data_IF_568289972331
#
_entry.id   IF_568289972331
#
_cell.length_a   1.000
_cell.length_b   1.000
_cell.length_c   1.000
_cell.angle_alpha   90.00
_cell.angle_beta   90.00
_cell.angle_gamma   90.00
#
_symmetry.space_group_name_H-M   'P 1'
#
loop_
_entity.id
_entity.type
_entity.pdbx_description
1 polymer ?
#
# COMPACT_ATOMS: atom_id res chain seq x y z
N UNK A 1 -8.48 1.19 14.22
CA UNK A 1 -9.16 1.57 12.73
C UNK A 1 -7.50 2.21 12.79
N UNK A 2 -7.12 3.92 13.44
CA UNK A 2 -6.05 4.65 12.72
C UNK A 2 -4.89 3.89 12.65
N UNK A 3 -4.13 2.96 13.16
CA UNK A 3 -2.79 2.04 13.60
C UNK A 3 -3.33 1.24 11.65
N UNK A 4 -4.37 0.69 11.90
CA UNK A 4 -4.09 -0.15 10.26
C UNK A 4 -4.44 0.36 8.92
N UNK A 5 -4.90 2.23 8.95
CA UNK A 5 -5.09 2.67 7.92
C UNK A 5 -3.55 3.57 7.30
N UNK A 6 -2.90 3.45 8.97
CA UNK A 6 -1.04 3.73 8.07
C UNK A 6 -0.57 3.05 7.57
N UNK A 7 -0.63 1.61 8.13
CA UNK A 7 -0.09 0.17 7.28
C UNK A 7 -0.78 -0.37 6.44
N UNK A 8 -1.87 0.37 5.70
CA UNK A 8 -2.42 -0.45 4.51
C UNK A 8 -2.77 0.90 3.31
N UNK A 9 -3.10 1.75 3.46
CA UNK A 9 -2.91 3.10 2.59
C UNK A 9 -4.71 2.84 2.31
N UNK A 10 -5.40 2.52 3.10
CA UNK A 10 -6.86 2.44 2.26
C UNK A 10 -7.65 3.60 2.76
N UNK A 11 -8.75 4.18 1.32
CA UNK A 11 -9.07 5.43 1.75
C UNK A 11 -10.13 5.37 3.12
N UNK A 12 -10.71 6.10 3.40
CA UNK A 12 -12.06 6.20 4.45
C UNK A 12 -12.85 5.65 3.85
N UNK A 13 -13.56 5.68 2.74
CA UNK A 13 -14.66 4.84 2.76
C UNK A 13 -14.23 4.06 2.24
N UNK A 14 -13.37 3.32 1.62
CA UNK A 14 -13.14 1.64 2.17
C UNK A 14 -12.84 1.26 3.53
N UNK A 15 -12.06 1.68 4.40
CA UNK A 15 -12.29 1.94 5.81
C UNK A 15 -13.45 1.03 6.32
N UNK A 16 -14.63 2.48 6.56
CA UNK A 16 -15.82 2.49 7.15
C UNK A 16 -16.41 1.07 6.15
N UNK A 17 -16.27 0.51 4.73
CA UNK A 17 -16.90 -0.46 4.47
C UNK A 17 -16.31 -2.40 4.25
N UNK A 18 -15.35 -2.06 4.98
CA UNK A 18 -14.46 -3.24 5.38
C UNK A 18 -15.30 -4.22 6.39
N UNK A 19 -15.38 -5.43 5.70
CA UNK A 19 -16.28 -6.33 6.80
C UNK A 19 -14.74 -7.79 6.91
N UNK A 20 -15.46 -8.53 7.88
CA UNK A 20 -14.51 -9.57 8.17
C UNK A 20 -14.35 -10.62 7.46
N UNK A 21 -15.39 -10.48 6.73
CA UNK A 21 -15.11 -11.33 5.36
C UNK A 21 -14.70 -11.08 3.93
N UNK A 22 -14.20 -9.83 4.14
CA UNK A 22 -12.51 -9.25 3.25
C UNK A 22 -11.33 -9.72 3.92
N UNK A 23 -11.05 -10.43 4.50
CA UNK A 23 -9.66 -10.78 5.41
C UNK A 23 -9.49 -12.05 5.11
N UNK A 24 -8.48 -12.15 3.76
CA UNK A 24 -7.89 -13.81 3.97
C UNK A 24 -6.94 -13.71 5.06
N UNK A 25 -7.32 -14.48 5.97
CA UNK A 25 -5.98 -14.75 6.71
C UNK A 25 -4.52 -15.68 6.19
N UNK A 26 -5.18 -16.57 5.43
CA UNK A 26 -4.31 -17.47 4.97
C UNK A 26 -3.28 -16.79 4.23
N UNK A 27 -3.81 -16.22 3.19
CA UNK A 27 -3.09 -15.44 2.53
C UNK A 27 -2.20 -13.97 2.64
N UNK A 28 -2.97 -13.51 3.76
CA UNK A 28 -2.43 -12.45 4.51
C UNK A 28 -2.89 -11.04 3.82
N UNK A 29 -3.83 -10.90 3.29
CA UNK A 29 -4.40 -10.27 2.25
C UNK A 29 -5.75 -9.62 2.56
N UNK A 30 -5.92 -8.41 2.39
CA UNK A 30 -7.72 -7.79 2.55
C UNK A 30 -7.72 -7.73 0.75
N UNK A 31 -8.72 -8.13 0.78
CA UNK A 31 -9.78 -7.98 -0.75
C UNK A 31 -10.67 -7.01 -0.72
N UNK A 32 -10.36 -5.45 -1.31
CA UNK A 32 -10.85 -4.55 -1.23
C UNK A 32 -12.02 -4.60 -1.98
N UNK A 33 -13.31 -4.70 -2.25
CA UNK A 33 -14.71 -4.65 -3.17
C UNK A 33 -15.51 -3.49 -2.79
N UNK A 34 -15.31 -2.88 -2.18
CA UNK A 34 -16.53 -2.19 -1.89
C UNK A 34 -16.12 -0.93 -0.89
N UNK A 35 -16.32 0.68 -1.33
CA UNK A 35 -16.39 1.89 -0.77
C UNK A 35 -17.76 2.45 0.09
N UNK A 36 -17.60 3.22 1.09
CA UNK A 36 -19.14 3.58 1.25
C UNK A 36 -18.43 5.36 1.35
N UNK A 37 -19.23 6.14 0.58
CA UNK A 37 -19.13 7.65 0.97
C UNK A 37 -20.86 7.81 1.66
N UNK A 38 -20.82 8.84 2.34
CA UNK A 38 -21.53 9.68 3.18
C UNK A 38 -22.71 9.88 2.27
N UNK A 39 -23.12 9.88 1.55
CA UNK A 39 -24.30 9.60 0.23
C UNK A 39 -24.88 8.34 0.13
N UNK A 40 -24.51 7.87 -0.03
CA UNK A 40 -24.59 6.35 -0.22
C UNK A 40 -25.03 5.44 0.96
N UNK A 41 -26.16 4.83 1.71
CA UNK A 41 -26.85 4.17 2.73
C UNK A 41 -26.73 2.93 2.78
N UNK A 42 -25.81 2.37 1.68
CA UNK A 42 -25.37 1.47 0.89
C UNK A 42 -24.25 0.94 0.30
N UNK A 43 -23.53 0.01 0.45
CA UNK A 43 -22.17 0.00 0.03
C UNK A 43 -22.53 -0.42 -1.69
N UNK A 44 -22.17 1.14 -1.99
CA UNK A 44 -22.26 0.82 -3.73
C UNK A 44 -20.75 -0.06 -4.22
N UNK A 45 -21.60 -0.93 -4.94
CA UNK A 45 -20.50 -2.33 -5.36
C UNK A 45 -19.78 -1.32 -6.12
N UNK A 46 -18.47 -1.46 -6.48
CA UNK A 46 -17.17 0.46 -6.61
C UNK A 46 -17.51 -0.26 -8.23
N UNK A 47 -18.46 1.01 -8.67
CA UNK A 47 -18.41 0.97 -10.46
C UNK A 47 -17.16 0.57 -10.76
N UNK A 48 -17.25 -0.16 -11.26
CA UNK A 48 -15.81 -0.79 -12.52
C UNK A 48 -15.27 -2.33 -11.57
N UNK A 49 -15.13 -2.91 -12.55
CA UNK A 49 -14.01 -4.18 -11.85
C UNK A 49 -12.32 -3.76 -11.50
N UNK A 50 -12.17 -2.63 -12.29
CA UNK A 50 -10.90 -1.95 -11.92
C UNK A 50 -10.93 -1.48 -10.64
N UNK A 51 -12.09 -1.50 -9.94
CA UNK A 51 -11.61 -0.92 -8.48
C UNK A 51 -11.13 -2.30 -7.00
N UNK A 52 -11.21 -3.57 -7.50
CA UNK A 52 -11.26 -4.38 -6.63
C UNK A 52 -9.74 -4.51 -7.02
N UNK A 53 -9.28 -4.83 -5.67
CA UNK A 53 -7.61 -4.81 -5.46
C UNK A 53 -7.48 -5.73 -4.10
N UNK A 54 -5.96 -6.46 -3.94
CA UNK A 54 -5.89 -6.99 -2.35
C UNK A 54 -4.56 -6.09 -2.09
N UNK A 55 -4.74 -5.99 -1.02
CA UNK A 55 -3.88 -5.26 -0.13
C UNK A 55 -2.94 -6.24 1.02
N UNK A 56 -2.03 -6.38 0.67
CA UNK A 56 -1.12 -7.14 1.87
C UNK A 56 -1.10 -6.55 3.10
N UNK A 57 -1.40 -6.87 3.95
CA UNK A 57 -1.37 -6.76 5.50
C UNK A 57 0.09 -7.48 5.64
N UNK A 58 0.71 -6.06 6.32
CA UNK A 58 2.06 -6.03 6.99
C UNK A 58 1.84 -6.38 8.21
N UNK A 59 2.87 -6.53 9.19
CA UNK A 59 1.94 -7.19 10.64
C UNK A 59 1.86 -6.33 11.36
N UNK A 60 1.99 -5.04 11.41
CA UNK A 60 1.71 -4.02 11.89
C UNK A 60 -0.22 -3.75 11.65
N UNK A 61 -0.43 -3.84 10.54
CA UNK A 61 -1.56 -3.77 10.60
C UNK A 61 -2.71 -5.29 10.39
N UNK A 62 -1.56 -6.02 10.56
CA UNK A 62 -2.32 -7.78 11.33
C UNK A 62 -2.42 -7.44 12.79
N UNK A 63 -1.76 -7.07 13.38
CA UNK A 63 -1.95 -6.63 14.87
C UNK A 63 -3.05 -5.62 14.88
N UNK A 64 -3.22 -4.62 14.40
CA UNK A 64 -4.53 -4.07 14.41
C UNK A 64 -5.34 -4.65 13.91
N UNK A 65 -5.79 -5.49 13.53
CA UNK A 65 -7.28 -6.71 13.00
C UNK A 65 -6.85 -7.19 14.82
N UNK A 66 -5.64 -8.11 14.09
CA UNK A 66 -5.69 -8.82 15.60
C UNK A 66 -6.30 -8.40 17.37
N UNK A 67 -6.19 -7.26 17.22
CA UNK A 67 -6.46 -6.40 18.67
C UNK A 67 -8.17 -6.32 18.20
N UNK A 68 -8.59 -5.65 17.17
CA UNK A 68 -9.87 -5.41 17.13
C UNK A 68 -10.70 -6.55 16.96
N UNK A 69 -10.56 -7.80 17.20
CA UNK A 69 -11.40 -8.62 17.22
C UNK A 69 -11.72 -9.22 18.23
N UNK A 70 -11.68 -8.34 19.83
CA UNK A 70 -12.54 -8.44 20.53
C UNK A 70 -13.40 -7.64 20.61
N UNK A 71 -13.47 -6.39 19.74
CA UNK A 71 -14.71 -5.80 19.64
C UNK A 71 -15.61 -5.61 19.06
N UNK A 72 -15.27 -6.68 17.63
CA UNK A 72 -16.38 -6.44 16.04
C UNK A 72 -16.43 -7.70 15.57
N UNK A 73 -15.66 -8.68 15.83
CA UNK A 73 -15.42 -9.82 15.17
C UNK A 73 -16.30 -10.98 15.56
N UNK A 74 -16.91 -10.90 16.27
CA UNK A 74 -18.20 -12.26 16.80
C UNK A 74 -19.60 -12.05 16.22
N UNK A 75 -20.02 -10.46 16.09
CA UNK A 75 -20.75 -9.81 15.44
C UNK A 75 -20.52 -10.29 14.19
N UNK A 76 -19.88 -10.62 13.35
CA UNK A 76 -19.72 -10.67 12.00
C UNK A 76 -19.89 -10.00 10.73
N UNK A 77 -19.92 -8.49 11.08
CA UNK A 77 -20.14 -7.40 10.19
C UNK A 77 -18.73 -6.67 9.47
N UNK A 78 -18.74 -5.47 10.53
CA UNK A 78 -18.19 -4.52 9.56
C UNK A 78 -16.70 -4.79 10.74
N UNK A 79 -15.21 -4.36 10.47
CA UNK A 79 -14.24 -4.64 10.88
C UNK A 79 -14.41 -3.50 12.29
N UNK A 80 -14.43 -2.44 11.39
CA UNK A 80 -14.17 -1.16 12.57
C UNK A 80 -15.83 -0.70 12.30
N UNK A 81 -16.72 -0.37 13.61
CA UNK A 81 -17.64 0.06 14.17
C UNK A 81 -17.23 1.65 14.76
N UNK A 82 -18.45 2.63 14.90
CA UNK A 82 -18.44 3.77 15.71
C UNK A 82 -18.74 3.49 17.66
N UNK A 83 -17.31 3.78 17.96
CA UNK A 83 -17.58 2.93 18.98
C UNK A 83 -18.71 3.42 20.41
N UNK A 84 -19.28 4.79 19.32
CA UNK A 84 -20.27 5.70 20.37
C UNK A 84 -21.70 5.11 20.65
N UNK A 85 -21.97 3.84 19.29
CA UNK A 85 -23.21 3.24 19.09
C UNK A 85 -23.27 1.83 18.05
N UNK A 86 -22.34 1.52 18.34
CA UNK A 86 -21.54 0.26 17.55
C UNK A 86 -22.36 -0.30 16.39
N UNK A 87 -22.38 1.15 15.53
CA UNK A 87 -22.67 0.65 14.36
C UNK A 87 -22.00 1.00 13.39
N UNK A 88 -21.72 0.74 11.87
CA UNK A 88 -21.40 1.17 10.57
C UNK A 88 -20.64 2.58 11.00
N UNK A 89 -19.22 3.45 10.69
CA UNK A 89 -19.51 4.30 10.66
C UNK A 89 -19.67 5.07 9.40
N UNK A 90 -21.24 6.55 9.92
CA UNK A 90 -21.68 6.81 8.94
C UNK A 90 -20.75 7.58 8.23
N UNK A 91 -19.68 7.86 7.80
CA UNK A 91 -18.99 8.69 7.10
C UNK A 91 -17.62 9.67 7.68
N UNK A 92 -17.15 10.67 7.45
CA UNK A 92 -16.06 11.10 7.69
C UNK A 92 -16.25 12.26 8.96
N UNK A 93 -17.36 12.71 8.87
CA UNK A 93 -17.68 13.86 10.05
C UNK A 93 -17.26 12.79 12.01
N UNK A 94 -18.10 11.56 12.14
CA UNK A 94 -17.79 10.82 13.12
C UNK A 94 -16.36 10.24 13.02
N UNK A 95 -15.63 10.51 11.99
CA UNK A 95 -13.97 9.78 12.06
C UNK A 95 -13.14 11.01 12.28
N UNK A 96 -14.14 12.12 12.32
CA UNK A 96 -12.54 13.07 12.32
C UNK A 96 -12.79 13.80 13.63
N UNK A 97 -13.72 13.28 14.09
CA UNK A 97 -13.98 13.79 16.08
C UNK A 97 -13.18 12.96 16.12
N UNK A 98 -12.99 11.32 16.59
CA UNK A 98 -12.28 10.52 17.03
C UNK A 98 -10.99 10.86 16.58
N UNK A 99 -10.96 11.65 15.40
CA UNK A 99 -9.16 11.21 14.89
C UNK A 99 -8.93 12.96 15.39
N UNK A 100 -9.32 13.75 15.74
CA UNK A 100 -8.91 15.04 16.16
C UNK A 100 -8.84 15.40 17.82
N UNK A 101 -9.26 14.28 18.07
CA UNK A 101 -9.08 13.94 19.68
C UNK A 101 -7.51 13.00 19.79
N UNK A 102 -7.41 12.10 19.00
CA UNK A 102 -6.04 11.42 18.67
C UNK A 102 -5.09 12.68 18.47
N UNK A 103 -5.07 13.28 17.31
CA UNK A 103 -3.63 14.11 17.15
C UNK A 103 -3.87 15.34 18.27
N UNK A 104 -4.99 15.40 19.14
CA UNK A 104 -4.48 16.44 20.37
C UNK A 104 -3.84 15.70 21.48
N UNK A 105 -3.92 14.46 21.37
CA UNK A 105 -3.57 13.60 22.60
C UNK A 105 -1.73 13.49 22.06
N UNK A 106 -1.70 13.24 20.89
CA UNK A 106 -0.43 13.18 20.04
C UNK A 106 0.45 14.18 19.83
N UNK A 107 -0.27 15.45 20.39
CA UNK A 107 0.41 16.64 20.29
C UNK A 107 0.37 17.11 18.60
N UNK A 108 0.01 16.66 17.41
CA UNK A 108 0.46 16.41 15.94
C UNK A 108 -0.27 17.69 15.83
N UNK A 109 -0.25 18.82 15.24
CA UNK A 109 -1.14 19.75 14.65
C UNK A 109 -2.01 19.07 13.46
N UNK A 110 -3.69 19.59 13.34
CA UNK A 110 -4.45 19.42 12.63
C UNK A 110 -4.13 18.66 11.36
N UNK A 111 -4.61 17.71 11.01
CA UNK A 111 -4.47 16.97 9.59
C UNK A 111 -5.54 15.96 9.20
N UNK A 112 -6.49 16.36 8.00
CA UNK A 112 -7.41 15.11 8.02
C UNK A 112 -7.22 13.74 7.96
N UNK A 113 -7.87 13.15 8.43
CA UNK A 113 -8.04 11.43 8.64
C UNK A 113 -6.93 10.81 7.21
N UNK A 114 -7.57 11.28 6.42
CA UNK A 114 -6.99 10.64 4.90
C UNK A 114 -5.82 11.12 4.59
N UNK A 115 -4.62 11.93 5.38
CA UNK A 115 -3.32 11.64 5.33
C UNK A 115 -2.68 10.53 5.95
N UNK A 116 -3.42 9.45 6.26
CA UNK A 116 -2.97 8.30 6.72
C UNK A 116 -2.23 7.49 5.58
N UNK A 117 -3.33 7.54 4.58
CA UNK A 117 -3.01 6.89 3.18
C UNK A 117 -1.97 7.55 2.60
N UNK A 118 -1.63 9.53 2.80
CA UNK A 118 -0.34 9.82 2.20
C UNK A 118 0.75 9.49 3.02
N UNK A 119 0.80 9.31 4.45
CA UNK A 119 1.55 9.08 5.14
C UNK A 119 2.39 7.36 4.85
N UNK A 120 1.53 6.61 4.56
CA UNK A 120 1.24 5.11 3.81
C UNK A 120 2.41 4.79 3.12
N UNK A 121 1.83 5.61 1.88
CA UNK A 121 2.61 6.00 0.56
C UNK A 121 4.31 6.48 0.98
N UNK A 122 4.15 7.58 1.48
CA UNK A 122 5.81 8.17 1.86
C UNK A 122 6.41 7.28 2.82
N UNK A 123 6.01 6.52 3.74
CA UNK A 123 6.43 5.69 4.42
C UNK A 123 7.35 4.69 3.76
N UNK A 124 6.16 3.91 2.76
CA UNK A 124 6.80 3.29 1.85
C UNK A 124 8.13 3.04 0.57
N UNK A 125 7.68 4.59 0.46
CA UNK A 125 8.94 4.84 -0.58
C UNK A 125 10.18 5.65 -0.32
N UNK A 126 9.80 5.97 0.81
CA UNK A 126 10.59 6.55 1.66
C UNK A 126 11.75 5.08 2.54
N UNK A 127 10.95 4.30 2.80
CA UNK A 127 11.75 2.70 2.99
C UNK A 127 12.35 1.89 1.61
N UNK A 128 12.24 2.32 0.20
CA UNK A 128 12.63 2.13 -1.18
C UNK A 128 12.02 1.09 -1.61
N UNK A 129 10.27 0.99 -1.54
CA UNK A 129 9.21 -0.08 -2.00
C UNK A 129 9.30 0.37 -3.33
N UNK A 130 9.23 -0.65 -4.13
CA UNK A 130 8.91 -0.31 -5.47
C UNK A 130 7.81 0.60 -5.76
N UNK A 131 7.70 1.72 -6.45
CA UNK A 131 6.72 2.52 -6.57
C UNK A 131 5.66 2.09 -7.07
N UNK A 132 5.53 0.99 -7.78
CA UNK A 132 4.26 0.61 -8.69
C UNK A 132 4.11 -0.66 -8.31
N UNK A 133 4.38 -1.16 -6.98
CA UNK A 133 4.25 -2.57 -5.61
C UNK A 133 3.21 -1.04 -4.87
N UNK A 134 3.91 -0.03 -4.24
CA UNK A 134 3.09 1.21 -3.63
C UNK A 134 1.39 1.25 -4.47
N UNK A 135 1.80 2.09 -5.89
CA UNK A 135 0.66 2.09 -6.58
C UNK A 135 -0.84 1.16 -6.50
N UNK A 136 -0.19 0.05 -6.71
CA UNK A 136 -1.34 -0.99 -6.93
C UNK A 136 -1.71 -1.37 -5.40
N UNK A 137 -1.00 -1.46 -3.95
CA UNK A 137 -1.93 -1.37 -3.21
C UNK A 137 -2.69 -0.27 -2.80
N UNK A 138 -2.33 0.83 -3.12
CA UNK A 138 -3.40 2.06 -2.95
C UNK A 138 -4.51 2.09 -4.10
N UNK A 139 -4.64 1.04 -4.81
CA UNK A 139 -5.80 1.23 -6.27
C UNK A 139 -6.09 3.03 -6.60
N UNK A 140 -4.60 3.04 -6.84
CA UNK A 140 -4.58 4.33 -7.87
C UNK A 140 -4.67 3.91 -9.52
N UNK A 141 -5.72 4.39 -10.22
CA UNK A 141 -5.94 4.30 -11.61
C UNK A 141 -4.74 4.48 -12.69
N UNK A 142 -4.65 5.85 -12.63
CA UNK A 142 -3.03 6.78 -12.90
C UNK A 142 -1.72 6.46 -12.03
N UNK A 143 -1.08 5.59 -12.20
CA UNK A 143 0.68 5.25 -11.81
C UNK A 143 1.60 6.85 -11.90
N UNK A 144 1.33 7.18 -12.51
CA UNK A 144 2.05 8.44 -12.60
C UNK A 144 1.79 9.03 -11.34
N UNK A 145 0.49 9.29 -10.71
CA UNK A 145 0.31 10.02 -9.59
C UNK A 145 1.17 9.62 -8.73
N UNK A 146 1.59 8.77 -8.22
CA UNK A 146 1.95 7.98 -7.18
C UNK A 146 4.09 8.44 -7.43
N UNK A 147 4.38 8.39 -8.73
CA UNK A 147 5.65 8.62 -9.13
C UNK A 147 5.94 10.00 -8.75
N UNK A 148 4.88 11.11 -9.28
CA UNK A 148 4.75 12.39 -9.74
C UNK A 148 4.46 13.05 -8.31
N UNK A 149 3.56 12.76 -7.15
CA UNK A 149 3.64 13.01 -5.73
C UNK A 149 4.62 12.69 -4.81
N UNK A 150 5.47 11.34 -5.02
CA UNK A 150 6.30 11.05 -3.96
C UNK A 150 7.79 11.02 -4.54
N UNK A 151 7.88 11.32 -5.63
CA UNK A 151 9.44 11.25 -6.11
C UNK A 151 9.98 11.63 -5.48
N UNK A 152 9.96 12.92 -5.16
CA UNK A 152 10.54 13.36 -3.83
C UNK A 152 11.61 12.80 -2.58
N UNK A 153 10.63 11.42 -2.03
CA UNK A 153 10.84 10.74 -1.03
C UNK A 153 11.49 9.11 -1.75
N UNK A 154 11.59 9.03 -2.94
CA UNK A 154 12.57 8.39 -3.20
C UNK A 154 13.68 8.34 -3.41
N UNK A 155 14.52 7.26 -2.80
CA UNK A 155 16.14 7.39 -2.86
C UNK A 155 16.66 7.77 -3.83
N UNK A 156 17.95 8.64 -3.66
CA UNK A 156 18.01 9.40 -4.91
C UNK A 156 19.40 8.13 -5.97
N UNK A 157 18.99 8.07 -6.98
CA UNK A 157 19.25 7.23 -7.89
C UNK A 157 21.33 6.89 -7.44
N UNK A 158 21.30 5.58 -6.89
CA UNK A 158 23.01 5.47 -6.57
C UNK A 158 23.78 5.82 -7.94
N UNK A 159 24.96 6.61 -7.25
CA UNK A 159 25.81 6.60 -8.76
C UNK A 159 26.49 6.02 -9.35
N UNK A 160 26.43 4.92 -8.71
CA UNK A 160 26.56 3.43 -9.47
C UNK A 160 25.49 2.82 -10.11
N UNK A 161 24.01 3.44 -10.22
CA UNK A 161 22.82 2.61 -10.98
C UNK A 161 22.90 2.61 -12.29
N UNK A 162 23.06 1.16 -12.46
CA UNK A 162 23.17 0.55 -13.38
C UNK A 162 23.97 -0.60 -13.80
N UNK A 163 24.71 -0.17 -13.00
CA UNK A 163 26.31 -1.80 -12.43
C UNK A 163 25.61 -2.66 -11.99
N UNK A 164 24.45 -3.18 -11.66
CA UNK A 164 23.22 -4.51 -11.26
C UNK A 164 23.18 -4.52 -12.40
N UNK A 165 22.62 -4.36 -13.33
CA UNK A 165 22.29 -4.35 -14.58
C UNK A 165 23.47 -5.14 -15.66
N UNK A 166 24.29 -3.72 -15.57
CA UNK A 166 25.44 -4.71 -15.96
C UNK A 166 25.34 -6.14 -16.01
N UNK A 167 26.00 -6.16 -14.82
CA UNK A 167 26.36 -7.13 -13.89
C UNK A 167 25.64 -8.27 -14.26
N UNK A 168 24.35 -8.37 -14.26
CA UNK A 168 23.42 -9.22 -14.14
C UNK A 168 22.91 -9.56 -15.93
N UNK A 169 23.17 -8.84 -16.48
CA UNK A 169 22.50 -8.90 -17.91
C UNK A 169 24.03 -8.66 -19.03
N UNK A 170 24.94 -8.32 -18.91
CA UNK A 170 25.77 -8.14 -19.73
C UNK A 170 27.59 -8.82 -19.39
N UNK A 171 27.50 -9.39 -18.72
CA UNK A 171 28.57 -10.54 -18.10
C UNK A 171 28.60 -11.90 -19.10
N UNK A 172 27.02 -12.07 -19.44
CA UNK A 172 27.18 -13.33 -20.73
C UNK A 172 27.36 -12.37 -22.12
N UNK A 173 27.39 -11.53 -22.42
CA UNK A 173 28.01 -11.02 -23.60
C UNK A 173 29.61 -10.30 -23.29
N UNK A 174 29.93 -10.44 -22.23
CA UNK A 174 31.81 -9.84 -22.52
C UNK A 174 32.52 -11.20 -22.55
N UNK A 175 31.69 -12.89 -22.24
CA UNK A 175 32.10 -13.85 -21.93
C UNK A 175 32.34 -13.94 -23.40
N UNK A 176 31.38 -13.80 -24.73
CA UNK A 176 31.22 -13.82 -26.03
C UNK A 176 32.20 -13.50 -26.72
N UNK A 177 32.62 -12.06 -26.40
CA UNK A 177 33.82 -11.20 -26.79
C UNK A 177 34.87 -11.87 -26.72
N UNK A 178 35.59 -12.45 -25.60
CA UNK A 178 36.69 -13.06 -25.00
C UNK A 178 37.13 -13.82 -25.62
N UNK A 179 36.06 -15.20 -25.35
CA UNK A 179 36.14 -16.84 -26.87
C UNK A 179 36.57 -16.11 -28.16
N UNK A 180 35.68 -15.56 -28.99
CA UNK A 180 36.02 -14.81 -30.22
C UNK A 180 38.17 -14.46 -30.74
N UNK A 181 38.17 -13.84 -29.54
CA UNK A 181 39.51 -13.21 -30.18
C UNK A 181 40.75 -14.70 -29.59
N UNK A 182 40.20 -15.29 -29.02
CA UNK A 182 41.38 -16.78 -29.05
C UNK A 182 41.56 -17.43 -29.99
N UNK A 183 40.90 -17.25 -30.51
CA UNK A 183 40.56 -18.51 -31.99
C UNK A 183 41.60 -17.63 -33.33
N UNK A 184 41.93 -16.61 -33.39
CA UNK A 184 42.92 -15.46 -34.17
C UNK A 184 44.06 -16.02 -34.15
N UNK A 185 44.93 -16.58 -32.51
CA UNK A 185 45.86 -15.75 -32.20
C UNK A 185 46.99 -16.63 -32.60
N UNK A 186 45.98 -18.13 -33.23
CA UNK A 186 47.07 -19.13 -32.76
C UNK A 186 47.09 -20.01 -34.30
N UNK A 187 47.55 -19.53 -35.42
CA UNK A 187 48.33 -20.05 -36.47
C UNK A 187 48.90 -19.37 -37.33
N UNK A 188 50.13 -18.46 -36.62
CA UNK A 188 51.06 -18.36 -37.35
C UNK A 188 52.43 -18.97 -37.25
N UNK A 189 52.88 -19.85 -37.76
CA UNK A 189 53.79 -20.58 -37.43
C UNK A 189 54.15 -21.54 -38.41
N UNK A 190 54.74 -21.31 -39.22
CA UNK A 190 55.31 -22.61 -40.40
C UNK A 190 56.31 -21.81 -41.07
#
# INVERSE_FOLDING_TARGET
>A
MFRFAFWTGLRTSELVALNWTDIDWKRGVIVVKRALTQTAKEAEDTKTRSSRREVKLLPPAMSALVAQKAHTYLQGREVFQDPRNDARWSGDSPIRIVWTRGLKKAQVKYRKPYQTRHTYASMMLSAGEHPMWVARQMGHSNQNTTVRIYARWMPTADPDAGGKAVEKFAESTLRLSCDSVQKTAGNQGN
#
